data_IF_498462593750
#
_entry.id   IF_498462593750
#
_cell.length_a   1.000
_cell.length_b   1.000
_cell.length_c   1.000
_cell.angle_alpha   90.00
_cell.angle_beta   90.00
_cell.angle_gamma   90.00
#
_symmetry.space_group_name_H-M   'P 1'
#
loop_
_entity.id
_entity.type
_entity.pdbx_description
1 polymer ?
#
# COMPACT_ATOMS: atom_id res chain seq x y z
N UNK A 1 12.05 -9.71 -20.86
CA UNK A 1 12.47 -8.89 -19.85
C UNK A 1 11.39 -8.07 -19.57
N UNK A 2 10.34 -7.80 -19.30
CA UNK A 2 9.01 -6.71 -19.31
C UNK A 2 9.91 -5.48 -18.93
N UNK A 3 10.23 -4.75 -19.23
CA UNK A 3 10.87 -3.04 -19.28
C UNK A 3 9.63 -2.47 -18.58
N UNK A 4 9.65 -2.37 -17.38
CA UNK A 4 8.83 -1.19 -16.59
C UNK A 4 9.43 -0.03 -17.22
N UNK A 5 8.14 0.86 -17.59
CA UNK A 5 8.61 2.04 -18.31
C UNK A 5 8.41 3.28 -16.18
N UNK A 6 9.94 3.71 -16.35
CA UNK A 6 10.31 4.62 -15.11
C UNK A 6 10.22 6.07 -15.83
N UNK A 7 9.34 7.25 -15.07
CA UNK A 7 9.35 8.19 -15.49
C UNK A 7 9.83 8.66 -14.66
N UNK A 8 10.68 9.96 -14.73
CA UNK A 8 11.07 10.83 -13.49
C UNK A 8 10.25 11.66 -13.17
N UNK A 9 9.99 12.15 -12.37
CA UNK A 9 8.99 13.39 -11.55
C UNK A 9 9.34 14.00 -10.47
N UNK A 10 9.21 15.10 -10.59
CA UNK A 10 9.64 16.00 -9.44
C UNK A 10 8.55 16.36 -8.88
N UNK A 11 8.63 15.93 -7.34
CA UNK A 11 7.68 16.47 -6.32
C UNK A 11 7.91 17.44 -5.80
N UNK A 12 6.98 18.12 -4.67
CA UNK A 12 7.44 18.63 -3.03
C UNK A 12 6.93 17.91 -2.19
N UNK A 13 7.52 16.84 -1.35
CA UNK A 13 7.08 16.48 -0.67
C UNK A 13 7.04 16.37 1.04
N UNK A 14 6.52 16.52 1.99
CA UNK A 14 6.57 16.52 3.66
C UNK A 14 7.75 15.63 3.96
N UNK A 15 9.14 16.14 4.27
CA UNK A 15 9.78 15.26 4.62
C UNK A 15 9.54 14.62 5.85
N UNK A 16 8.98 15.04 6.66
CA UNK A 16 8.28 14.00 8.12
C UNK A 16 7.39 12.97 7.41
N UNK A 17 6.25 12.66 6.52
CA UNK A 17 6.15 12.17 6.16
C UNK A 17 7.03 10.90 5.11
N UNK A 18 8.24 11.19 4.81
CA UNK A 18 9.14 10.58 3.56
C UNK A 18 9.58 9.55 4.42
N UNK A 19 10.13 10.63 6.13
CA UNK A 19 11.29 9.63 6.76
C UNK A 19 10.10 8.79 7.29
N UNK A 20 8.82 9.14 7.76
CA UNK A 20 8.02 8.08 8.18
C UNK A 20 8.14 6.98 7.36
N UNK A 21 8.10 7.19 6.43
CA UNK A 21 7.00 6.18 5.25
C UNK A 21 8.75 5.14 5.02
N UNK A 22 9.77 5.78 4.92
CA UNK A 22 11.06 5.26 4.96
C UNK A 22 11.25 4.23 6.34
N UNK A 23 10.65 4.65 7.71
CA UNK A 23 10.76 3.60 8.67
C UNK A 23 10.11 2.36 8.55
N UNK A 24 8.87 2.50 8.03
CA UNK A 24 7.91 2.01 8.27
C UNK A 24 8.28 0.58 7.04
N UNK A 25 8.84 1.46 5.87
CA UNK A 25 9.01 0.61 4.59
C UNK A 25 10.15 -0.48 5.02
N UNK A 26 11.25 0.25 5.84
CA UNK A 26 12.51 0.05 5.67
C UNK A 26 13.69 0.03 5.15
N UNK A 27 13.19 1.03 3.75
CA UNK A 27 14.00 1.77 2.55
C UNK A 27 15.62 2.27 2.96
N UNK A 28 16.26 2.10 2.24
CA UNK A 28 17.52 2.60 2.51
C UNK A 28 17.44 4.29 1.40
N UNK A 29 16.72 4.11 0.74
CA UNK A 29 16.14 5.67 -0.40
C UNK A 29 14.91 6.44 -0.23
N UNK A 30 14.79 7.24 -0.20
CA UNK A 30 13.50 8.17 -0.77
C UNK A 30 12.45 7.66 -1.28
N UNK A 31 13.35 7.34 -2.69
CA UNK A 31 12.33 6.59 -3.74
C UNK A 31 11.66 5.21 -3.41
N UNK A 32 13.13 4.44 -3.34
CA UNK A 32 12.37 3.00 -2.45
C UNK A 32 11.47 3.30 -2.03
N UNK A 33 11.33 4.31 -0.72
CA UNK A 33 10.78 4.54 0.41
C UNK A 33 8.90 4.48 -0.50
N UNK A 34 8.97 5.76 -1.25
CA UNK A 34 7.98 6.01 -2.04
C UNK A 34 7.29 4.92 -3.14
N UNK A 35 8.34 4.08 -3.83
CA UNK A 35 8.07 2.61 -4.70
C UNK A 35 7.30 1.90 -4.00
N UNK A 36 7.49 1.47 -2.33
CA UNK A 36 7.38 0.32 -1.54
C UNK A 36 5.74 0.43 -1.23
N UNK A 37 5.42 1.98 -0.47
CA UNK A 37 4.58 2.69 0.21
C UNK A 37 3.44 2.39 -1.28
N UNK A 38 3.54 2.95 -2.24
CA UNK A 38 3.02 2.60 -3.49
C UNK A 38 2.64 1.29 -3.95
N UNK A 39 3.26 0.14 -3.64
CA UNK A 39 3.19 -0.74 -4.36
C UNK A 39 2.21 -1.83 -2.90
N UNK A 40 2.38 -1.28 -1.83
CA UNK A 40 1.73 -1.43 -0.60
C UNK A 40 0.54 -1.37 -0.60
N UNK A 41 0.09 0.29 -1.15
CA UNK A 41 -1.47 0.51 -0.93
C UNK A 41 -1.98 -0.03 -2.26
N UNK A 42 -1.60 -0.56 -3.31
CA UNK A 42 -2.02 -0.93 -4.01
C UNK A 42 -2.23 -2.81 -4.15
N UNK A 43 -1.28 -3.23 -3.48
CA UNK A 43 -1.95 -4.25 -2.48
C UNK A 43 -2.80 -4.50 -1.72
N UNK A 44 -3.02 -3.92 -0.53
CA UNK A 44 -4.04 -3.23 0.09
C UNK A 44 -5.35 -3.42 -0.53
N UNK A 45 -5.62 -2.31 -1.19
CA UNK A 45 -6.67 -2.43 -2.04
C UNK A 45 -7.06 -3.59 -2.76
N UNK A 46 -6.37 -4.32 -3.77
CA UNK A 46 -6.24 -5.80 -4.28
C UNK A 46 -6.73 -6.08 -2.96
N UNK A 47 -6.45 -6.42 -2.26
CA UNK A 47 -7.00 -7.84 -0.95
C UNK A 47 -8.38 -7.01 0.30
N UNK A 48 -8.32 -5.66 0.06
CA UNK A 48 -9.65 -5.06 0.50
C UNK A 48 -11.03 -5.60 -0.56
N UNK A 49 -10.24 -5.57 -1.76
CA UNK A 49 -11.51 -5.91 -2.97
C UNK A 49 -11.66 -7.39 -2.83
N UNK A 50 -11.05 -8.08 -2.86
CA UNK A 50 -10.95 -9.20 -2.24
C UNK A 50 -11.92 -10.21 -1.31
N UNK A 51 -11.46 -9.28 -0.33
CA UNK A 51 -12.07 -9.78 1.10
C UNK A 51 -13.67 -9.26 0.99
N UNK A 52 -14.06 -7.66 0.42
CA UNK A 52 -15.40 -7.19 -0.26
C UNK A 52 -16.52 -8.01 -0.81
N UNK A 53 -15.60 -8.99 -1.77
CA UNK A 53 -16.48 -9.74 -2.96
C UNK A 53 -16.91 -11.41 -1.90
N UNK A 54 -16.10 -11.42 -0.90
CA UNK A 54 -16.16 -12.67 -0.25
C UNK A 54 -16.62 -12.44 0.89
N UNK A 55 -17.25 -11.64 1.15
CA UNK A 55 -17.87 -11.26 2.31
C UNK A 55 -19.12 -11.63 2.36
N UNK A 56 -19.77 -12.30 3.10
CA UNK A 56 -20.64 -13.20 3.13
C UNK A 56 -20.80 -14.15 2.77
N UNK A 57 -19.93 -15.30 1.73
CA UNK A 57 -19.60 -16.42 1.64
C UNK A 57 -18.60 -17.16 2.20
N UNK A 58 -18.27 -16.60 3.11
CA UNK A 58 -17.07 -17.38 3.75
C UNK A 58 -17.39 -17.05 5.59
N UNK A 59 -17.14 -18.01 6.47
CA UNK A 59 -17.04 -17.86 7.93
C UNK A 59 -16.03 -17.30 8.36
N UNK A 60 -15.88 -16.30 7.59
CA UNK A 60 -14.19 -15.21 7.75
C UNK A 60 -14.72 -14.08 8.40
N UNK A 61 -14.82 -14.46 10.39
CA UNK A 61 -15.23 -13.89 11.36
C UNK A 61 -14.33 -12.24 10.82
N UNK A 62 -14.84 -11.37 10.86
CA UNK A 62 -14.07 -10.02 10.68
C UNK A 62 -13.43 -9.80 12.26
N UNK A 63 -11.72 -10.17 11.88
CA UNK A 63 -10.98 -10.11 13.03
C UNK A 63 -10.77 -8.55 13.60
N UNK A 64 -10.82 -7.61 12.81
CA UNK A 64 -10.83 -6.43 13.21
C UNK A 64 -11.97 -5.61 13.55
N UNK A 65 -13.39 -6.61 13.61
CA UNK A 65 -14.55 -5.56 14.27
C UNK A 65 -14.89 -4.48 13.44
N UNK A 66 -14.13 -4.12 11.42
CA UNK A 66 -14.58 -2.97 11.02
C UNK A 66 -15.70 -3.09 10.42
N UNK A 67 -16.14 -3.76 10.16
CA UNK A 67 -18.06 -3.83 9.69
C UNK A 67 -18.72 -3.98 11.21
N UNK A 68 -19.30 -2.94 11.71
CA UNK A 68 -20.46 -2.99 12.37
C UNK A 68 -21.30 -2.29 11.22
N UNK A 69 -22.55 -3.01 11.34
CA UNK A 69 -23.59 -2.58 10.41
C UNK A 69 -23.83 -1.52 10.37
#
# INVERSE_FOLDING_TARGET
MKTETKVRKQFILDIAKIKTIRKITKAKTDTEAINNAMDTLIADNKIRRVLMSIKGKGNIKDVYGRCQS
#
